data_IF_672332000046
#
_entry.id   IF_672332000046
#
_cell.length_a   1.000
_cell.length_b   1.000
_cell.length_c   1.000
_cell.angle_alpha   90.00
_cell.angle_beta   90.00
_cell.angle_gamma   90.00
#
_symmetry.space_group_name_H-M   'P 1'
#
loop_
_entity.id
_entity.type
_entity.pdbx_description
1 polymer ?
#
# COMPACT_ATOMS: atom_id res chain seq x y z
N UNK A 1 8.09 14.92 45.16
CA UNK A 1 9.04 15.30 43.83
C UNK A 1 8.87 14.20 42.97
N UNK A 2 7.76 14.41 41.99
CA UNK A 2 7.38 13.11 41.42
C UNK A 2 8.37 12.30 40.39
N UNK A 3 9.20 11.24 40.44
CA UNK A 3 10.05 10.67 40.14
C UNK A 3 9.78 9.75 38.89
N UNK A 4 10.52 10.48 37.61
CA UNK A 4 10.32 9.81 36.16
C UNK A 4 11.38 8.70 35.39
N UNK A 5 11.25 7.71 35.31
CA UNK A 5 12.29 6.84 34.69
C UNK A 5 11.92 5.71 33.73
N UNK A 6 13.06 5.90 33.37
CA UNK A 6 12.79 4.83 31.87
C UNK A 6 13.81 3.98 32.38
N UNK A 7 12.98 2.67 31.90
CA UNK A 7 14.15 1.40 32.48
C UNK A 7 13.88 0.81 30.88
N UNK A 8 14.96 0.03 30.71
CA UNK A 8 15.60 0.07 29.23
C UNK A 8 16.27 -1.63 29.45
N UNK A 9 15.50 -2.89 28.93
CA UNK A 9 16.34 -4.12 29.15
C UNK A 9 16.53 -5.19 27.45
N UNK A 10 17.54 -5.39 28.14
CA UNK A 10 18.45 -5.84 26.41
C UNK A 10 18.24 -7.54 26.63
N UNK A 11 18.02 -8.27 26.04
CA UNK A 11 18.77 -9.60 26.44
C UNK A 11 17.73 -10.90 25.60
N UNK A 12 18.09 -12.53 25.93
CA UNK A 12 17.00 -13.40 25.17
C UNK A 12 15.96 -13.47 25.40
N UNK A 13 15.09 -13.35 24.27
CA UNK A 13 13.32 -13.41 24.73
C UNK A 13 13.25 -14.88 25.51
N UNK A 14 12.19 -15.01 26.55
CA UNK A 14 11.84 -16.08 27.50
C UNK A 14 10.62 -15.86 27.70
N UNK A 15 9.82 -16.72 28.02
CA UNK A 15 8.17 -16.54 28.17
C UNK A 15 8.53 -16.00 29.88
N UNK A 16 7.29 -15.57 30.53
CA UNK A 16 7.01 -14.87 31.65
C UNK A 16 8.02 -13.81 31.80
N UNK A 17 9.29 -13.83 31.17
CA UNK A 17 9.90 -12.31 31.86
C UNK A 17 9.35 -11.22 32.15
N UNK A 18 8.46 -10.59 30.67
CA UNK A 18 7.31 -9.63 31.48
C UNK A 18 6.45 -9.32 32.41
N UNK A 19 5.98 -10.83 32.66
CA UNK A 19 5.26 -10.66 33.87
C UNK A 19 5.95 -10.87 35.65
N UNK A 20 7.27 -11.28 35.24
CA UNK A 20 8.29 -11.04 36.54
C UNK A 20 8.78 -9.90 36.76
N UNK A 21 8.75 -8.99 35.69
CA UNK A 21 8.52 -7.58 36.06
C UNK A 21 8.09 -6.44 36.41
N UNK A 22 6.83 -6.66 36.03
CA UNK A 22 5.64 -6.12 36.84
C UNK A 22 5.14 -6.72 37.56
N UNK A 23 5.63 -7.73 37.71
CA UNK A 23 5.31 -8.10 39.50
C UNK A 23 6.16 -7.34 40.53
N UNK A 24 7.39 -7.32 40.24
CA UNK A 24 7.98 -6.51 41.09
C UNK A 24 7.76 -4.97 41.22
N UNK A 25 7.31 -3.98 39.95
CA UNK A 25 6.97 -2.96 39.66
C UNK A 25 5.57 -2.79 40.62
N UNK A 26 4.57 -3.79 40.48
CA UNK A 26 3.46 -3.69 41.05
C UNK A 26 3.70 -3.82 42.70
N UNK A 27 4.45 -4.81 43.31
CA UNK A 27 4.70 -4.74 45.07
C UNK A 27 5.31 -3.35 45.28
N UNK A 28 6.06 -2.67 44.24
CA UNK A 28 6.51 -0.98 45.02
C UNK A 28 5.40 0.32 44.52
N UNK A 29 4.03 -0.32 44.17
CA UNK A 29 3.06 0.50 43.38
C UNK A 29 3.66 1.48 42.74
N UNK A 30 4.10 1.13 41.35
CA UNK A 30 4.89 2.17 40.44
C UNK A 30 4.01 2.49 39.79
N UNK A 31 3.62 3.66 39.36
CA UNK A 31 2.85 3.71 38.08
C UNK A 31 3.18 3.51 36.64
N UNK A 32 2.65 2.57 35.56
CA UNK A 32 3.20 2.82 34.45
C UNK A 32 2.72 3.83 33.57
N UNK A 33 3.56 4.22 33.15
CA UNK A 33 3.70 5.78 32.37
C UNK A 33 3.68 5.37 30.72
N UNK A 34 3.81 4.81 30.13
CA UNK A 34 4.44 4.06 28.51
C UNK A 34 5.13 2.45 29.11
N UNK A 35 4.96 1.57 27.94
CA UNK A 35 5.50 0.31 27.71
C UNK A 35 6.06 0.21 25.80
N UNK A 36 6.84 -0.33 25.87
CA UNK A 36 7.01 -0.50 24.38
C UNK A 36 7.92 -1.88 24.23
N UNK A 37 7.71 -2.75 23.76
CA UNK A 37 8.80 -4.41 23.46
C UNK A 37 8.90 -4.37 22.27
N UNK A 38 10.03 -5.09 21.58
CA UNK A 38 10.58 -5.72 20.27
C UNK A 38 11.11 -6.98 20.22
N UNK A 39 10.95 -8.12 19.88
CA UNK A 39 11.74 -9.49 19.52
C UNK A 39 12.40 -9.44 18.33
N UNK A 40 13.34 -9.39 17.95
CA UNK A 40 14.21 -9.80 16.61
C UNK A 40 14.81 -10.69 16.81
N UNK A 41 14.54 -12.18 16.14
CA UNK A 41 15.39 -13.31 16.48
C UNK A 41 15.80 -13.55 18.16
N UNK A 42 14.63 -13.47 18.33
CA UNK A 42 14.97 -14.60 20.15
C UNK A 42 15.72 -13.19 21.30
N UNK A 43 16.16 -12.04 20.82
CA UNK A 43 16.26 -11.21 21.14
C UNK A 43 15.10 -9.80 21.34
N UNK A 44 14.88 -9.58 22.82
CA UNK A 44 14.58 -8.72 23.46
C UNK A 44 14.62 -7.61 23.79
N UNK A 45 14.38 -6.50 23.34
CA UNK A 45 14.08 -5.02 23.89
C UNK A 45 13.30 -4.57 23.98
N UNK A 46 12.72 -4.49 25.78
CA UNK A 46 11.66 -3.30 26.04
C UNK A 46 12.22 -2.18 26.72
N UNK A 47 11.08 -1.18 26.80
CA UNK A 47 11.33 0.05 27.59
C UNK A 47 10.09 -0.11 28.03
N UNK A 48 9.97 0.38 29.74
CA UNK A 48 8.87 0.79 30.62
C UNK A 48 8.88 2.01 31.13
N UNK A 49 8.31 3.21 30.94
CA UNK A 49 8.36 4.33 31.56
C UNK A 49 7.94 4.42 32.40
N UNK A 50 8.23 4.39 34.42
CA UNK A 50 7.40 4.25 35.10
C UNK A 50 7.50 5.68 36.03
N UNK A 51 6.63 6.06 37.15
CA UNK A 51 6.32 7.13 37.89
C UNK A 51 6.34 6.81 39.17
N UNK A 52 6.48 7.32 40.24
CA UNK A 52 6.55 7.18 41.67
C UNK A 52 6.38 8.51 42.24
N UNK A 53 6.04 8.78 43.15
CA UNK A 53 5.94 10.04 44.42
C UNK A 53 6.96 9.21 45.98
N UNK A 54 7.26 8.22 45.90
CA UNK A 54 8.02 7.93 46.89
C UNK A 54 9.25 7.39 46.07
N UNK A 55 10.26 8.22 46.54
CA UNK A 55 11.50 7.65 46.59
C UNK A 55 11.94 6.38 46.83
N UNK A 56 11.55 5.94 48.26
CA UNK A 56 12.21 4.69 48.69
C UNK A 56 11.49 3.76 48.01
N UNK A 57 10.40 3.38 47.74
CA UNK A 57 9.86 2.33 47.26
C UNK A 57 10.47 2.46 45.91
N UNK A 58 10.88 3.42 44.97
CA UNK A 58 11.54 3.72 43.64
C UNK A 58 13.23 3.17 43.74
N UNK A 59 13.36 3.29 45.09
CA UNK A 59 15.01 2.91 44.87
C UNK A 59 15.02 1.35 45.49
N UNK A 60 13.86 0.80 46.24
CA UNK A 60 13.63 -0.61 46.41
C UNK A 60 13.24 -1.25 45.35
N UNK A 61 12.32 -0.67 44.16
CA UNK A 61 12.30 -1.63 42.92
C UNK A 61 12.80 -1.48 41.90
N UNK A 62 14.21 -0.66 41.81
CA UNK A 62 14.61 -0.59 40.76
C UNK A 62 16.08 -1.56 41.55
N UNK A 63 16.40 -1.68 42.54
CA UNK A 63 17.51 -2.50 43.13
C UNK A 63 17.09 -4.29 42.64
N UNK A 64 15.52 -4.51 43.00
CA UNK A 64 14.53 -5.78 43.15
C UNK A 64 15.06 -5.77 41.22
N UNK A 65 14.52 -5.01 40.66
CA UNK A 65 14.38 -5.18 39.06
C UNK A 65 16.16 -4.99 38.96
N UNK A 66 16.80 -4.52 39.26
CA UNK A 66 18.62 -5.38 38.67
C UNK A 66 18.86 -6.33 38.74
N UNK A 67 17.93 -7.11 40.62
CA UNK A 67 18.73 -8.06 40.87
C UNK A 67 17.66 -9.78 39.78
N UNK A 68 16.42 -9.40 39.83
CA UNK A 68 15.97 -9.81 38.45
C UNK A 68 16.14 -9.66 37.26
N UNK A 69 16.39 -8.92 36.96
CA UNK A 69 16.79 -8.94 35.20
C UNK A 69 18.47 -9.72 35.08
N UNK A 70 19.05 -9.97 36.47
CA UNK A 70 20.56 -10.70 36.22
C UNK A 70 20.21 -12.01 36.04
N UNK A 71 19.06 -12.45 36.90
CA UNK A 71 18.48 -13.90 37.38
C UNK A 71 17.79 -14.12 35.85
N UNK A 72 17.02 -13.73 35.05
CA UNK A 72 16.37 -14.02 34.17
C UNK A 72 17.36 -13.99 32.83
N UNK A 73 18.26 -13.09 32.45
CA UNK A 73 19.52 -13.38 31.87
C UNK A 73 19.37 -11.55 30.82
N UNK A 74 18.25 -11.05 31.35
CA UNK A 74 18.49 -9.69 30.70
C UNK A 74 19.54 -8.24 31.48
N UNK A 75 19.73 -7.65 30.60
CA UNK A 75 20.71 -6.54 30.84
C UNK A 75 19.70 -5.34 31.17
N UNK A 76 19.83 -4.57 32.08
CA UNK A 76 18.89 -3.43 32.56
C UNK A 76 19.48 -1.93 32.55
N UNK A 77 19.05 -1.13 32.02
CA UNK A 77 19.55 0.68 32.49
C UNK A 77 18.42 1.15 33.21
N UNK A 78 18.65 2.61 33.51
CA UNK A 78 17.83 3.49 34.12
C UNK A 78 18.45 4.11 33.66
N UNK A 79 17.25 5.39 33.53
CA UNK A 79 17.31 6.81 33.10
C UNK A 79 16.44 7.59 33.97
N UNK A 80 16.69 7.90 34.64
CA UNK A 80 15.67 9.36 35.03
C UNK A 80 15.20 10.15 34.04
N UNK A 81 14.38 10.58 34.19
CA UNK A 81 13.43 12.07 33.13
C UNK A 81 12.92 13.07 33.66
N UNK A 82 13.43 14.09 33.57
CA UNK A 82 12.64 15.19 34.50
C UNK A 82 11.33 15.10 34.03
N UNK A 83 10.30 15.96 34.67
CA UNK A 83 8.98 16.57 34.15
C UNK A 83 8.70 17.21 33.06
N UNK A 84 9.58 17.59 32.37
CA UNK A 84 9.41 18.77 31.62
C UNK A 84 10.04 18.29 30.21
N UNK A 85 11.06 17.43 30.75
CA UNK A 85 11.20 16.45 29.20
C UNK A 85 10.58 15.32 28.90
N UNK A 86 9.23 14.97 29.98
CA UNK A 86 8.20 14.04 29.62
C UNK A 86 7.00 14.60 29.32
N UNK A 87 7.08 16.06 30.07
CA UNK A 87 5.70 16.69 29.37
C UNK A 87 6.13 16.99 27.59
N UNK A 88 7.03 17.84 27.35
CA UNK A 88 7.43 17.97 26.12
C UNK A 88 7.51 16.22 24.98
N UNK A 89 7.54 15.34 25.66
CA UNK A 89 7.02 13.81 25.04
C UNK A 89 5.99 13.83 24.52
N UNK A 90 5.19 14.27 25.44
CA UNK A 90 3.77 13.61 25.39
C UNK A 90 3.24 14.71 24.60
N UNK A 91 3.43 16.05 24.69
CA UNK A 91 3.08 17.10 23.76
C UNK A 91 3.56 16.95 22.27
N UNK A 92 3.92 15.78 21.76
CA UNK A 92 4.63 15.20 20.81
C UNK A 92 3.57 14.50 20.04
N UNK A 93 2.80 13.75 21.14
CA UNK A 93 2.01 12.84 20.80
C UNK A 93 0.77 12.80 19.98
N UNK A 94 0.14 14.68 19.73
CA UNK A 94 -1.03 14.82 19.19
C UNK A 94 -0.58 15.24 18.03
N UNK A 95 0.83 15.06 17.40
CA UNK A 95 1.12 15.97 15.98
C UNK A 95 0.95 14.74 14.54
N UNK A 96 0.70 15.15 13.52
CA UNK A 96 0.35 14.50 12.69
C UNK A 96 1.47 13.13 12.21
N UNK A 97 1.35 12.09 12.07
CA UNK A 97 2.14 11.11 11.92
C UNK A 97 2.36 10.73 10.21
N UNK A 98 3.40 10.15 10.01
CA UNK A 98 3.56 9.59 8.47
C UNK A 98 3.91 8.63 8.44
N UNK A 99 3.97 7.72 7.33
CA UNK A 99 4.52 6.39 7.37
C UNK A 99 4.99 6.13 5.62
N UNK A 100 6.03 5.92 6.02
CA UNK A 100 6.87 5.52 4.95
C UNK A 100 7.19 4.38 4.31
N UNK A 101 6.35 3.58 3.23
CA UNK A 101 6.61 2.09 2.99
C UNK A 101 7.91 2.07 1.90
N UNK A 102 8.94 1.23 1.79
CA UNK A 102 9.84 0.92 1.00
C UNK A 102 9.52 -0.53 0.22
N UNK A 103 9.61 -0.74 -0.81
CA UNK A 103 8.88 -2.01 -1.28
C UNK A 103 9.71 -2.23 -2.27
N UNK A 104 10.71 -3.94 -2.95
CA UNK A 104 11.55 -4.00 -3.83
C UNK A 104 11.90 -5.74 -3.62
N UNK A 105 11.97 -6.10 -4.84
CA UNK A 105 12.14 -7.73 -4.52
C UNK A 105 12.86 -8.62 -3.50
N UNK A 106 13.72 -7.22 -3.27
CA UNK A 106 15.15 -7.68 -1.94
C UNK A 106 15.62 -6.24 -1.80
N UNK A 107 15.19 -5.81 -0.21
CA UNK A 107 15.75 -4.82 0.52
C UNK A 107 17.08 -5.11 0.68
N UNK A 108 18.06 -4.31 0.55
CA UNK A 108 19.93 -4.02 0.82
C UNK A 108 19.61 -3.23 1.73
N UNK A 109 20.68 -2.77 2.24
CA UNK A 109 21.42 -1.41 3.07
C UNK A 109 21.28 -0.16 2.34
N UNK A 110 21.94 -0.47 0.91
CA UNK A 110 21.87 1.07 0.19
C UNK A 110 20.29 0.94 0.16
N UNK A 111 19.22 0.60 0.16
CA UNK A 111 17.87 1.13 -0.17
C UNK A 111 17.49 1.59 0.91
N UNK A 112 17.91 0.70 2.04
CA UNK A 112 17.46 1.71 3.37
C UNK A 112 17.96 3.05 3.79
N UNK A 113 19.42 3.07 3.74
CA UNK A 113 20.10 4.51 3.50
C UNK A 113 19.60 5.70 2.61
N UNK A 114 18.79 5.26 1.28
CA UNK A 114 18.63 6.17 0.53
C UNK A 114 17.35 6.78 0.98
N UNK A 115 16.66 5.64 1.25
CA UNK A 115 15.13 5.85 1.97
C UNK A 115 14.84 6.93 3.52
N UNK A 116 15.88 6.42 3.82
CA UNK A 116 16.02 7.25 5.72
C UNK A 116 16.98 8.50 5.03
N UNK A 117 17.71 8.53 4.33
CA UNK A 117 18.43 9.86 3.95
C UNK A 117 17.06 10.97 3.42
N UNK A 118 16.01 10.36 2.22
CA UNK A 118 15.05 11.09 2.08
C UNK A 118 14.36 11.82 3.15
N UNK A 119 14.10 10.96 4.54
CA UNK A 119 13.30 11.38 5.40
C UNK A 119 13.81 12.27 6.20
N UNK A 120 15.36 12.15 6.65
CA UNK A 120 15.90 12.80 7.36
C UNK A 120 16.01 14.80 6.81
N UNK A 121 16.25 13.92 5.40
CA UNK A 121 16.38 15.42 4.49
C UNK A 121 15.15 16.58 5.23
N UNK A 122 14.14 16.12 5.42
CA UNK A 122 12.55 16.68 5.52
C UNK A 122 12.22 17.15 6.98
N UNK A 123 13.42 17.00 8.24
CA UNK A 123 13.34 17.19 9.20
C UNK A 123 13.16 15.98 9.88
N UNK A 124 12.46 14.98 9.89
CA UNK A 124 11.66 13.97 9.95
C UNK A 124 12.90 12.85 11.26
N UNK A 125 12.37 12.25 12.26
CA UNK A 125 12.84 10.87 12.47
C UNK A 125 12.01 9.92 12.72
N UNK A 126 12.72 8.74 12.47
CA UNK A 126 12.34 7.15 12.30
C UNK A 126 11.93 7.23 13.80
N UNK A 127 10.88 6.60 14.71
CA UNK A 127 10.46 6.41 15.61
C UNK A 127 10.74 4.59 15.46
N UNK A 128 9.77 4.06 14.45
CA UNK A 128 9.48 2.73 14.49
C UNK A 128 10.24 2.15 12.86
N UNK A 129 10.69 0.50 12.77
CA UNK A 129 10.92 0.09 11.97
C UNK A 129 10.28 -0.93 11.77
N UNK A 130 9.49 -1.48 10.74
CA UNK A 130 8.79 -2.75 10.81
C UNK A 130 8.69 -3.37 9.26
N UNK A 131 9.18 -4.77 9.45
CA UNK A 131 9.23 -5.62 8.67
C UNK A 131 7.78 -6.04 7.98
N UNK A 132 7.06 -6.22 7.05
CA UNK A 132 5.90 -6.61 6.51
C UNK A 132 5.90 -7.69 5.78
N UNK A 133 6.46 -7.61 4.87
CA UNK A 133 7.05 -9.34 4.15
C UNK A 133 7.78 -9.69 5.23
N UNK A 134 6.67 -11.09 4.49
CA UNK A 134 7.43 -12.67 5.73
C UNK A 134 9.25 -12.75 5.38
N UNK A 135 9.62 -13.59 5.94
CA UNK A 135 11.08 -13.93 6.29
C UNK A 135 11.56 -14.77 5.06
N UNK A 136 12.53 -14.64 4.72
CA UNK A 136 12.86 -15.33 3.07
C UNK A 136 14.08 -16.38 3.95
N UNK A 137 13.77 -17.77 3.73
CA UNK A 137 14.60 -18.59 3.98
C UNK A 137 16.12 -18.85 2.89
N UNK A 138 17.16 -19.11 3.34
CA UNK A 138 18.62 -19.20 2.74
C UNK A 138 18.01 -20.48 1.75
N UNK A 139 17.28 -21.41 1.74
CA UNK A 139 17.32 -22.43 0.75
C UNK A 139 16.34 -21.63 -0.60
N UNK A 140 17.14 -21.75 -1.69
CA UNK A 140 16.42 -20.95 -2.71
C UNK A 140 14.95 -21.55 -3.85
N UNK A 141 14.49 -22.44 -2.96
CA UNK A 141 13.52 -22.77 -3.49
C UNK A 141 12.10 -22.47 -3.15
N UNK A 142 11.88 -21.17 -3.12
CA UNK A 142 10.82 -20.37 -2.35
C UNK A 142 9.53 -19.97 -4.08
N UNK A 143 8.72 -20.86 -4.19
CA UNK A 143 7.38 -20.88 -5.18
C UNK A 143 7.02 -19.43 -5.35
N UNK A 144 7.36 -18.62 -3.98
CA UNK A 144 6.43 -17.14 -3.94
C UNK A 144 7.62 -16.40 -4.36
N UNK A 145 6.94 -15.42 -5.59
CA UNK A 145 7.69 -13.93 -6.16
C UNK A 145 8.49 -13.04 -4.97
N UNK A 146 9.84 -12.75 -5.50
CA UNK A 146 10.51 -12.06 -4.15
C UNK A 146 10.28 -11.24 -3.90
N UNK A 147 9.96 -10.84 -2.52
CA UNK A 147 9.35 -9.46 -2.32
C UNK A 147 9.73 -9.20 -0.69
N UNK A 148 10.34 -7.82 -0.62
CA UNK A 148 10.49 -7.38 0.63
C UNK A 148 9.82 -5.90 0.83
N UNK A 149 9.43 -6.24 2.21
CA UNK A 149 8.45 -4.65 2.73
C UNK A 149 9.20 -4.18 3.95
N UNK A 150 9.51 -2.76 3.97
CA UNK A 150 9.81 -2.63 5.25
C UNK A 150 9.02 -1.01 5.63
N UNK A 151 8.14 -0.83 6.28
CA UNK A 151 7.70 0.50 6.82
C UNK A 151 8.56 1.43 8.14
N UNK A 152 8.42 2.50 7.69
CA UNK A 152 9.24 3.53 9.07
C UNK A 152 7.79 4.11 9.32
N UNK A 153 7.62 4.01 10.48
CA UNK A 153 7.03 5.21 11.41
C UNK A 153 7.99 6.69 11.57
N UNK A 154 7.07 7.59 10.77
CA UNK A 154 7.95 8.79 11.21
C UNK A 154 7.19 9.78 12.85
N UNK A 155 8.11 10.24 13.33
CA UNK A 155 8.14 11.04 14.39
C UNK A 155 6.96 12.56 14.01
N UNK A 156 6.26 13.41 14.72
CA UNK A 156 5.83 14.33 14.31
C UNK A 156 7.02 15.53 14.09
N UNK A 157 7.27 15.77 12.66
CA UNK A 157 8.08 16.89 12.78
C UNK A 157 7.87 18.12 12.07
N UNK A 158 8.59 18.57 11.25
CA UNK A 158 8.14 20.02 10.15
C UNK A 158 6.62 19.53 9.58
N UNK A 159 5.81 19.94 9.14
CA UNK A 159 4.95 19.99 8.02
C UNK A 159 6.14 18.76 6.66
N UNK A 160 5.31 18.35 6.10
CA UNK A 160 5.64 17.50 4.96
C UNK A 160 5.38 18.29 4.16
N UNK A 161 6.62 18.67 3.53
CA UNK A 161 6.53 19.02 1.92
C UNK A 161 6.16 17.82 0.96
N UNK A 162 5.08 17.17 0.68
CA UNK A 162 4.53 16.14 0.13
C UNK A 162 4.89 16.39 -1.84
N UNK A 163 5.21 17.57 -2.10
CA UNK A 163 5.88 17.65 -3.51
C UNK A 163 7.43 17.02 -3.39
N UNK A 164 7.95 17.74 -2.37
CA UNK A 164 9.68 17.38 -2.61
C UNK A 164 9.69 15.68 -1.97
N UNK A 165 8.69 15.21 -0.87
CA UNK A 165 9.19 13.93 -0.71
C UNK A 165 8.82 13.44 -2.04
N UNK A 166 7.60 13.39 -2.88
CA UNK A 166 7.71 12.35 -3.81
C UNK A 166 7.92 12.79 -5.10
N UNK A 167 8.85 13.81 -5.40
CA UNK A 167 10.21 13.96 -6.36
C UNK A 167 11.54 13.06 -5.99
N UNK A 168 11.48 12.64 -5.01
CA UNK A 168 13.00 12.43 -4.25
C UNK A 168 12.48 10.58 -4.40
N UNK A 169 11.10 10.40 -4.28
CA UNK A 169 11.19 9.28 -3.70
C UNK A 169 10.55 8.32 -5.31
N UNK A 170 10.60 9.29 -6.47
CA UNK A 170 10.45 8.75 -7.84
C UNK A 170 11.86 8.46 -8.24
N UNK A 171 12.56 9.44 -8.21
CA UNK A 171 14.12 9.35 -8.68
C UNK A 171 14.74 8.13 -7.68
N UNK A 172 14.78 7.88 -6.39
CA UNK A 172 14.89 6.95 -5.93
C UNK A 172 14.40 5.48 -6.38
N UNK A 173 13.28 5.39 -6.89
CA UNK A 173 12.95 3.95 -7.85
C UNK A 173 13.16 4.07 -8.93
N UNK A 174 13.26 5.37 -9.77
CA UNK A 174 14.30 4.72 -11.09
C UNK A 174 15.60 4.92 -10.63
N UNK A 175 16.47 4.99 -9.87
CA UNK A 175 17.38 4.76 -9.85
C UNK A 175 18.03 3.28 -9.14
N UNK A 176 17.20 2.85 -8.43
CA UNK A 176 17.43 1.94 -7.40
C UNK A 176 16.21 0.60 -7.23
N UNK A 177 15.80 0.52 -8.52
CA UNK A 177 14.04 -0.05 -8.26
C UNK A 177 13.90 -0.62 -6.97
N UNK A 178 13.31 0.51 -6.23
CA UNK A 178 12.70 0.11 -5.21
C UNK A 178 11.67 1.27 -4.83
N UNK A 179 10.30 0.99 -4.55
CA UNK A 179 9.19 1.58 -4.95
C UNK A 179 9.05 1.95 -2.99
N UNK A 180 8.75 3.85 -3.02
CA UNK A 180 8.41 4.18 -1.63
C UNK A 180 6.89 4.77 -1.99
N UNK A 181 6.49 4.55 -1.08
CA UNK A 181 5.75 5.28 -0.67
C UNK A 181 5.09 6.04 0.46
N UNK A 182 4.47 7.29 0.73
CA UNK A 182 4.56 7.58 1.88
C UNK A 182 2.96 8.24 2.08
N UNK A 183 2.43 8.19 3.17
CA UNK A 183 0.78 8.60 3.90
C UNK A 183 1.01 8.79 4.85
N UNK A 184 0.13 9.29 5.54
CA UNK A 184 -0.39 10.29 6.18
C UNK A 184 -0.60 8.92 7.61
N UNK A 185 -0.48 8.39 8.72
CA UNK A 185 -0.51 7.25 9.78
C UNK A 185 -2.16 7.99 10.11
N UNK A 186 -3.12 8.05 9.24
CA UNK A 186 -4.78 8.14 10.43
C UNK A 186 -5.45 7.31 9.62
N UNK A 187 -6.46 6.94 10.67
CA UNK A 187 -7.56 6.13 10.88
C UNK A 187 -8.29 5.48 9.96
N UNK A 188 -8.10 6.34 8.97
CA UNK A 188 -8.56 6.00 7.47
C UNK A 188 -7.42 4.75 6.52
N UNK A 189 -6.46 4.99 6.84
CA UNK A 189 -5.45 4.21 6.09
C UNK A 189 -5.60 2.29 6.55
N UNK A 190 -6.26 2.46 8.00
CA UNK A 190 -6.38 1.00 7.96
C UNK A 190 -7.99 0.73 8.21
N UNK A 191 -8.78 1.35 7.22
CA UNK A 191 -10.01 1.22 7.76
C UNK A 191 -10.74 1.76 6.11
N UNK A 192 -10.13 0.99 5.26
CA UNK A 192 -10.46 1.07 3.69
C UNK A 192 -11.44 0.21 3.47
N UNK A 193 -12.57 0.14 2.53
CA UNK A 193 -13.63 -0.41 2.44
C UNK A 193 -13.77 -0.91 0.94
N UNK A 194 -13.15 -0.20 0.21
CA UNK A 194 -13.50 0.18 -1.76
C UNK A 194 -12.36 0.07 -1.85
N UNK A 195 -12.13 -0.57 -3.29
CA UNK A 195 -11.23 -0.65 -4.03
C UNK A 195 -11.71 -0.92 -5.25
N UNK A 196 -11.27 -0.32 -6.24
CA UNK A 196 -11.50 0.07 -7.75
C UNK A 196 -10.25 -0.10 -8.49
N UNK A 197 -9.68 -0.94 -9.70
CA UNK A 197 -9.54 -1.17 -10.29
C UNK A 197 -9.85 -0.72 -11.76
N UNK A 198 -8.23 -0.57 -12.58
CA UNK A 198 -8.32 -0.48 -14.22
C UNK A 198 -8.16 -1.92 -14.60
N UNK A 199 -8.85 -2.19 -15.55
CA UNK A 199 -8.25 -3.66 -16.48
C UNK A 199 -7.48 -3.59 -17.34
N UNK A 200 -7.12 -2.75 -18.26
CA UNK A 200 -5.71 -3.02 -19.49
C UNK A 200 -4.60 -2.51 -18.60
N UNK A 201 -3.73 -3.08 -18.97
CA UNK A 201 -2.31 -3.35 -17.96
C UNK A 201 -2.05 -2.72 -16.87
N UNK A 202 -3.47 -3.34 -15.89
CA UNK A 202 -3.61 -3.24 -14.53
C UNK A 202 -3.63 -4.09 -13.67
N UNK A 203 -5.47 -4.78 -13.83
CA UNK A 203 -5.10 -6.47 -13.98
C UNK A 203 -4.81 -7.57 -14.59
N UNK A 204 -4.67 -6.93 -16.25
CA UNK A 204 -4.24 -7.94 -16.87
C UNK A 204 -3.13 -7.26 -17.88
N UNK A 205 -2.12 -8.08 -17.79
CA UNK A 205 -1.26 -7.41 -18.67
C UNK A 205 -1.23 -6.72 -20.35
N UNK A 206 -2.17 -7.14 -21.36
CA UNK A 206 -2.75 -6.59 -22.42
C UNK A 206 -3.67 -5.58 -22.10
N UNK A 207 -3.70 -4.96 -23.39
CA UNK A 207 -4.74 -4.11 -23.90
C UNK A 207 -5.76 -4.42 -25.02
N UNK A 208 -6.71 -4.30 -24.55
CA UNK A 208 -7.58 -5.62 -25.10
C UNK A 208 -8.36 -5.10 -26.63
N UNK A 209 -8.60 -3.67 -26.71
CA UNK A 209 -8.53 -3.33 -28.04
C UNK A 209 -7.42 -3.77 -28.91
N UNK A 210 -6.16 -3.86 -28.72
CA UNK A 210 -5.51 -3.98 -29.29
C UNK A 210 -5.33 -5.66 -29.40
N UNK A 211 -5.84 -6.28 -28.38
CA UNK A 211 -6.07 -8.15 -28.82
C UNK A 211 -7.18 -7.98 -29.99
N UNK A 212 -8.52 -7.21 -30.00
CA UNK A 212 -8.82 -7.28 -31.12
C UNK A 212 -8.51 -6.86 -32.19
N UNK A 213 -7.68 -5.84 -32.32
CA UNK A 213 -7.28 -4.66 -33.49
C UNK A 213 -6.56 -6.03 -34.55
N UNK A 214 -5.49 -6.79 -33.87
CA UNK A 214 -4.71 -7.83 -34.32
C UNK A 214 -5.72 -8.63 -35.31
N UNK A 215 -7.08 -9.53 -34.18
CA UNK A 215 -8.23 -10.36 -34.86
C UNK A 215 -8.96 -9.70 -35.83
N UNK A 216 -9.15 -8.34 -35.92
CA UNK A 216 -9.52 -7.69 -37.16
C UNK A 216 -8.53 -7.05 -38.20
N UNK A 217 -7.23 -7.63 -38.30
CA UNK A 217 -6.32 -7.27 -39.10
C UNK A 217 -5.76 -5.86 -38.79
N UNK A 218 -6.42 -5.05 -37.83
CA UNK A 218 -6.32 -3.37 -38.09
C UNK A 218 -5.15 -2.95 -36.98
N UNK A 219 -4.10 -3.62 -36.70
CA UNK A 219 -3.29 -3.50 -35.38
C UNK A 219 -2.67 -2.50 -35.50
N UNK A 220 -1.97 -2.26 -37.16
CA UNK A 220 -1.13 -1.29 -37.56
C UNK A 220 -1.86 -0.06 -37.24
N UNK A 221 -3.03 0.42 -37.74
CA UNK A 221 -4.07 1.94 -38.11
C UNK A 221 -4.35 1.66 -36.55
N UNK A 222 -4.57 0.93 -35.43
CA UNK A 222 -5.09 1.31 -34.23
C UNK A 222 -4.05 1.68 -33.40
N UNK A 223 -2.86 1.47 -33.85
CA UNK A 223 -1.81 1.54 -33.13
C UNK A 223 -1.19 3.04 -33.76
N UNK A 224 -1.56 3.16 -34.73
CA UNK A 224 -1.51 5.17 -35.13
C UNK A 224 -2.17 6.05 -34.53
N UNK A 225 -3.53 5.41 -34.13
CA UNK A 225 -4.48 6.20 -33.19
C UNK A 225 -4.29 6.75 -32.34
N UNK A 226 -3.73 5.62 -31.27
CA UNK A 226 -3.11 5.51 -29.94
C UNK A 226 -2.04 6.56 -29.69
N UNK A 227 -0.92 6.31 -30.57
CA UNK A 227 0.16 7.45 -30.59
C UNK A 227 -0.23 9.15 -30.52
N UNK A 228 -0.80 9.05 -32.01
CA UNK A 228 -1.62 10.68 -32.01
C UNK A 228 -2.04 11.15 -31.05
N UNK A 229 -2.54 9.95 -30.23
CA UNK A 229 -3.19 10.51 -28.91
C UNK A 229 -2.48 10.87 -27.76
N UNK A 230 -1.53 9.80 -27.89
CA UNK A 230 -0.12 10.01 -26.82
C UNK A 230 0.53 11.25 -26.94
N UNK A 231 0.43 11.71 -28.59
CA UNK A 231 1.10 13.36 -28.66
C UNK A 231 0.08 14.43 -28.57
N UNK A 232 -1.25 14.30 -28.05
CA UNK A 232 -2.45 14.66 -27.84
C UNK A 232 -2.70 15.63 -28.70
N UNK A 233 -2.50 14.97 -30.19
CA UNK A 233 -3.83 15.60 -30.92
C UNK A 233 -4.91 15.35 -31.20
N UNK A 234 -5.15 13.97 -30.58
CA UNK A 234 -6.73 13.32 -29.99
C UNK A 234 -6.83 13.74 -28.40
N UNK A 235 -8.28 13.68 -27.71
CA UNK A 235 -8.80 13.68 -26.88
C UNK A 235 -8.94 11.95 -26.41
N UNK A 236 -9.10 11.63 -25.52
CA UNK A 236 -9.63 9.55 -25.31
C UNK A 236 -11.17 9.36 -26.31
N UNK A 237 -11.79 10.02 -26.07
CA UNK A 237 -12.98 10.25 -26.60
C UNK A 237 -13.26 9.65 -27.88
N UNK A 238 -12.45 10.97 -28.85
CA UNK A 238 -12.16 10.89 -30.08
C UNK A 238 -10.97 9.43 -30.59
N UNK A 239 -10.03 9.33 -29.75
CA UNK A 239 -9.29 8.27 -30.07
C UNK A 239 -9.98 6.79 -29.89
N UNK A 240 -10.86 6.78 -28.60
CA UNK A 240 -11.48 5.78 -28.23
C UNK A 240 -12.40 5.30 -29.77
N UNK A 241 -13.12 6.33 -30.03
CA UNK A 241 -14.33 6.28 -31.18
C UNK A 241 -13.21 5.72 -32.55
N UNK A 242 -12.17 6.69 -32.63
CA UNK A 242 -11.31 6.15 -34.09
C UNK A 242 -10.88 4.66 -34.13
N UNK A 243 -10.41 4.21 -33.06
CA UNK A 243 -9.85 2.55 -32.51
C UNK A 243 -11.06 1.96 -32.86
N UNK A 244 -12.58 1.74 -32.27
CA UNK A 244 -13.66 1.01 -31.84
C UNK A 244 -14.19 1.08 -33.39
N UNK A 245 -14.71 1.94 -34.24
CA UNK A 245 -14.93 1.90 -35.60
C UNK A 245 -13.70 1.10 -36.79
N UNK A 246 -12.93 0.76 -36.53
CA UNK A 246 -11.95 -0.07 -37.21
C UNK A 246 -12.37 -1.70 -36.86
N UNK A 247 -12.69 -1.41 -36.08
CA UNK A 247 -13.36 -2.84 -35.31
C UNK A 247 -14.44 -3.47 -36.11
N UNK A 248 -15.06 -2.68 -36.79
CA UNK A 248 -16.34 -2.80 -37.70
C UNK A 248 -16.02 -4.16 -38.34
N UNK A 249 -17.04 -5.42 -38.59
CA UNK A 249 -17.39 -6.38 -38.83
C UNK A 249 -16.30 -7.53 -38.22
N UNK A 250 -15.86 -7.45 -37.38
CA UNK A 250 -15.28 -8.49 -36.71
C UNK A 250 -16.30 -9.44 -36.12
N UNK A 251 -15.75 -10.80 -36.18
CA UNK A 251 -16.95 -11.64 -35.75
C UNK A 251 -16.40 -11.72 -33.93
N UNK A 252 -18.15 -11.59 -33.77
CA UNK A 252 -17.91 -11.49 -31.88
C UNK A 252 -17.32 -12.63 -31.31
N UNK A 253 -17.42 -13.80 -32.39
CA UNK A 253 -17.09 -15.21 -31.60
C UNK A 253 -15.66 -15.14 -31.45
N UNK A 254 -14.67 -14.10 -31.44
CA UNK A 254 -13.27 -14.13 -31.28
C UNK A 254 -13.02 -13.63 -30.03
N UNK A 255 -14.17 -12.94 -29.04
CA UNK A 255 -14.29 -11.92 -27.39
C UNK A 255 -14.18 -13.56 -26.66
N UNK A 256 -14.58 -14.77 -26.84
CA UNK A 256 -14.21 -15.59 -25.86
C UNK A 256 -12.86 -16.47 -25.80
N UNK A 257 -12.12 -16.50 -27.26
CA UNK A 257 -10.91 -16.64 -27.53
C UNK A 257 -10.12 -15.65 -26.94
N UNK A 258 -9.91 -14.40 -26.99
CA UNK A 258 -9.24 -13.61 -26.92
C UNK A 258 -8.99 -13.46 -24.97
N UNK A 259 -10.49 -13.88 -24.48
CA UNK A 259 -10.77 -13.70 -22.91
C UNK A 259 -9.81 -14.69 -22.55
N UNK A 260 -9.78 -15.96 -23.14
CA UNK A 260 -9.09 -17.41 -22.62
C UNK A 260 -7.58 -17.21 -22.32
N UNK A 261 -6.74 -16.67 -23.23
CA UNK A 261 -5.30 -16.08 -23.71
C UNK A 261 -5.11 -14.53 -22.88
N UNK A 262 -5.85 -13.36 -22.06
CA UNK A 262 -5.88 -12.95 -21.49
C UNK A 262 -4.86 -13.28 -20.18
N UNK A 263 -3.33 -12.60 -19.99
CA UNK A 263 -2.76 -12.95 -18.82
C UNK A 263 -3.10 -12.04 -17.70
N UNK A 264 -3.59 -12.41 -16.49
CA UNK A 264 -3.83 -11.91 -15.28
C UNK A 264 -2.14 -11.69 -14.53
N UNK A 265 -2.29 -10.53 -14.18
CA UNK A 265 -1.02 -9.71 -13.66
C UNK A 265 -0.86 -10.09 -12.46
N UNK A 266 0.59 -10.41 -12.32
CA UNK A 266 1.14 -10.49 -11.07
C UNK A 266 1.00 -10.14 -10.06
N UNK A 267 0.27 -11.17 -8.99
CA UNK A 267 0.17 -10.94 -8.06
C UNK A 267 -1.52 -10.25 -7.67
N UNK A 268 -2.24 -10.47 -8.81
CA UNK A 268 -3.58 -9.71 -8.62
C UNK A 268 -4.93 -10.98 -8.12
N UNK A 269 -4.47 -12.28 -8.40
CA UNK A 269 -5.27 -12.86 -7.67
C UNK A 269 -4.98 -13.32 -6.20
N UNK A 270 -4.23 -12.90 -5.94
CA UNK A 270 -3.66 -12.85 -4.35
C UNK A 270 -4.23 -11.52 -3.80
N UNK A 271 -4.17 -10.41 -4.52
CA UNK A 271 -4.66 -9.04 -4.24
C UNK A 271 -6.22 -9.33 -3.94
N UNK A 272 -6.93 -9.52 -4.76
CA UNK A 272 -8.19 -9.50 -4.62
C UNK A 272 -8.92 -10.58 -3.67
N UNK A 273 -8.50 -12.11 -3.92
CA UNK A 273 -8.73 -12.62 -2.92
C UNK A 273 -8.84 -12.39 -1.32
N UNK A 274 -7.45 -11.67 -1.08
CA UNK A 274 -7.45 -10.91 0.21
C UNK A 274 -7.78 -10.10 0.84
N UNK A 275 -8.43 -8.71 -0.13
CA UNK A 275 -9.61 -7.95 0.04
C UNK A 275 -10.71 -8.96 0.28
N UNK A 276 -11.03 -9.36 -0.34
CA UNK A 276 -12.52 -10.49 -0.25
C UNK A 276 -12.70 -10.86 1.15
N UNK A 277 -11.43 -11.48 1.61
CA UNK A 277 -11.83 -12.67 2.86
C UNK A 277 -12.19 -11.43 3.77
N UNK A 278 -11.37 -10.29 3.66
CA UNK A 278 -10.96 -9.36 4.58
C UNK A 278 -12.63 -8.45 4.77
N UNK A 279 -13.51 -8.55 3.77
CA UNK A 279 -14.78 -7.59 3.31
C UNK A 279 -14.52 -6.27 2.98
N UNK A 280 -13.60 -6.81 2.11
CA UNK A 280 -13.25 -5.16 1.05
C UNK A 280 -14.42 -5.38 -0.30
N UNK A 281 -14.85 -4.54 -0.94
CA UNK A 281 -15.55 -4.05 -2.20
C UNK A 281 -15.25 -3.88 -2.70
N UNK A 282 -14.73 -4.53 -3.93
CA UNK A 282 -13.91 -4.63 -5.51
C UNK A 282 -15.04 -4.17 -6.29
N UNK A 283 -13.86 -3.13 -7.53
CA UNK A 283 -14.55 -2.84 -8.49
C UNK A 283 -13.99 -2.76 -9.94
N UNK A 284 -14.16 -3.45 -11.24
CA UNK A 284 -13.54 -2.47 -12.15
C UNK A 284 -13.72 -1.37 -12.94
N UNK A 285 -13.39 -0.44 -13.13
CA UNK A 285 -13.74 0.82 -13.98
C UNK A 285 -12.15 0.95 -14.73
N UNK A 286 -13.02 0.55 -15.88
CA UNK A 286 -12.12 0.27 -17.40
C UNK A 286 -12.76 1.56 -18.65
N UNK A 287 -11.35 1.87 -18.99
CA UNK A 287 -11.96 2.15 -20.51
C UNK A 287 -12.22 1.31 -21.28
N UNK A 288 -11.80 -0.16 -21.33
CA UNK A 288 -12.07 -0.96 -21.81
C UNK A 288 -13.44 -1.39 -22.35
N UNK A 289 -13.18 -3.11 -22.70
CA UNK A 289 -15.03 -3.63 -23.13
C UNK A 289 -15.34 -4.60 -22.12
N UNK A 290 -16.36 -4.31 -21.40
CA UNK A 290 -17.17 -5.02 -20.52
C UNK A 290 -17.35 -6.51 -21.00
N UNK A 291 -17.57 -6.63 -21.72
CA UNK A 291 -17.19 -8.11 -22.30
C UNK A 291 -16.09 -8.94 -21.23
N UNK A 292 -14.78 -8.19 -21.73
CA UNK A 292 -13.42 -8.87 -20.46
C UNK A 292 -13.47 -8.16 -19.21
N UNK A 293 -14.07 -7.47 -19.09
CA UNK A 293 -14.20 -6.95 -17.36
C UNK A 293 -15.41 -7.84 -16.71
N UNK A 294 -16.39 -8.23 -17.74
CA UNK A 294 -17.14 -9.40 -16.55
C UNK A 294 -16.67 -10.84 -16.70
N UNK A 295 -15.82 -11.25 -17.76
CA UNK A 295 -15.17 -12.57 -17.79
C UNK A 295 -13.68 -12.50 -16.60
N UNK A 296 -13.16 -11.10 -16.13
CA UNK A 296 -12.56 -11.15 -15.07
C UNK A 296 -13.27 -11.09 -13.97
N UNK A 297 -14.72 -10.40 -13.67
CA UNK A 297 -15.26 -10.81 -12.43
C UNK A 297 -15.60 -11.85 -12.31
N UNK A 298 -16.00 -13.20 -13.12
CA UNK A 298 -16.00 -14.13 -12.85
C UNK A 298 -14.62 -14.92 -12.48
N UNK A 299 -13.48 -14.61 -12.94
CA UNK A 299 -12.44 -15.27 -12.60
C UNK A 299 -11.70 -14.73 -11.01
N UNK A 300 -11.98 -13.63 -10.90
CA UNK A 300 -11.53 -13.30 -9.77
C UNK A 300 -12.07 -12.90 -8.71
N UNK A 301 -13.15 -13.45 -8.99
CA UNK A 301 -14.85 -12.67 -8.10
C UNK A 301 -14.60 -11.31 -7.43
N UNK A 302 -14.40 -10.26 -8.66
CA UNK A 302 -14.79 -8.90 -8.38
C UNK A 302 -15.89 -8.39 -8.26
N UNK A 303 -16.77 -7.33 -7.00
CA UNK A 303 -18.16 -7.42 -7.24
C UNK A 303 -18.34 -6.12 -7.99
N UNK A 304 -17.98 -5.19 -8.40
CA UNK A 304 -18.85 -4.41 -9.47
C UNK A 304 -18.22 -4.33 -10.78
N UNK A 305 -18.90 -3.99 -12.45
CA UNK A 305 -18.16 -4.13 -13.08
C UNK A 305 -18.57 -2.72 -13.68
N UNK A 306 -17.73 -2.10 -14.25
CA UNK A 306 -18.08 -0.64 -14.91
C UNK A 306 -17.21 -0.52 -16.10
N UNK A 307 -17.58 -0.56 -17.72
CA UNK A 307 -16.74 -0.75 -18.66
C UNK A 307 -17.23 0.32 -20.06
N UNK A 308 -17.11 -0.28 -21.00
CA UNK A 308 -17.80 0.37 -22.39
C UNK A 308 -18.33 -1.10 -22.89
N UNK A 309 -19.59 -0.64 -23.25
CA UNK A 309 -20.39 -1.73 -24.23
C UNK A 309 -19.81 -2.31 -25.45
N UNK A 310 -19.45 -2.81 -25.84
CA UNK A 310 -18.86 -2.86 -27.53
C UNK A 310 -20.41 -3.45 -27.70
N UNK A 311 -20.63 -2.98 -29.53
CA UNK A 311 -22.19 -3.04 -29.60
C UNK A 311 -21.67 -4.10 -31.07
N UNK A 312 -22.85 -5.03 -30.52
CA UNK A 312 -22.70 -6.17 -31.79
C UNK A 312 -23.98 -6.44 -31.98
N UNK A 313 -24.49 -6.61 -33.47
CA UNK A 313 -25.62 -7.02 -34.30
C UNK A 313 -25.51 -8.21 -35.06
N UNK A 314 -26.13 -8.81 -35.01
CA UNK A 314 -26.19 -9.93 -36.04
C UNK A 314 -24.85 -11.23 -36.13
N UNK A 315 -23.91 -10.78 -34.70
CA UNK A 315 -22.65 -12.14 -34.42
C UNK A 315 -21.02 -10.63 -35.05
N UNK A 316 -21.40 -9.41 -34.94
CA UNK A 316 -20.61 -8.69 -35.73
C UNK A 316 -20.54 -7.58 -35.28
N UNK A 317 -19.14 -6.98 -34.41
CA UNK A 317 -18.84 -5.86 -34.04
C UNK A 317 -19.32 -4.57 -34.93
N UNK A 318 -20.16 -4.11 -34.62
CA UNK A 318 -20.67 -2.70 -35.28
C UNK A 318 -19.72 -1.44 -35.84
N UNK A 319 -18.81 -1.49 -35.00
CA UNK A 319 -17.93 -0.19 -34.88
C UNK A 319 -18.27 1.00 -33.98
N UNK A 320 -18.98 0.51 -33.20
CA UNK A 320 -19.83 1.51 -31.67
C UNK A 320 -19.55 0.80 -30.73
N UNK A 321 -20.04 2.30 -29.64
CA UNK A 321 -20.17 1.37 -28.49
C UNK A 321 -21.61 1.82 -27.92
N UNK A 322 -22.24 1.31 -26.96
CA UNK A 322 -23.37 1.88 -26.15
C UNK A 322 -23.33 2.27 -24.98
N UNK A 323 -24.19 3.57 -24.57
CA UNK A 323 -23.98 3.94 -23.74
C UNK A 323 -22.79 5.80 -23.52
N UNK A 324 -22.64 6.00 -22.63
CA UNK A 324 -21.84 7.15 -22.15
C UNK A 324 -20.44 5.87 -22.30
N UNK A 325 -18.98 7.07 -22.62
CA UNK A 325 -17.56 6.42 -22.72
C UNK A 325 -17.72 6.50 -21.49
N UNK A 326 -16.82 5.25 -20.60
CA UNK A 326 -16.17 5.22 -19.96
C UNK A 326 -14.71 5.65 -19.74
N UNK A 327 -14.61 7.25 -19.66
CA UNK A 327 -13.51 7.96 -19.72
C UNK A 327 -12.79 8.46 -17.90
N UNK A 328 -11.66 8.87 -17.82
CA UNK A 328 -10.80 9.56 -16.42
C UNK A 328 -12.18 10.26 -15.80
N UNK A 329 -12.84 11.32 -16.62
CA UNK A 329 -13.75 11.74 -15.70
C UNK A 329 -15.12 10.19 -14.81
N UNK A 330 -15.53 10.22 -15.72
CA UNK A 330 -16.47 8.96 -15.59
C UNK A 330 -15.99 7.95 -14.80
N UNK A 331 -15.01 7.42 -14.60
CA UNK A 331 -14.03 6.80 -13.75
C UNK A 331 -13.75 7.38 -11.97
N UNK A 332 -13.66 8.57 -12.35
CA UNK A 332 -13.72 9.35 -10.61
C UNK A 332 -15.13 9.82 -10.36
N UNK A 333 -16.01 9.41 -11.39
CA UNK A 333 -17.65 9.59 -11.56
C UNK A 333 -18.30 8.43 -10.54
N UNK A 334 -18.13 7.02 -10.67
CA UNK A 334 -17.97 6.01 -10.61
C UNK A 334 -17.42 5.45 -9.16
N UNK A 335 -16.14 6.00 -8.86
CA UNK A 335 -15.62 6.02 -7.93
C UNK A 335 -16.66 6.53 -6.98
N UNK A 336 -17.13 7.86 -6.69
CA UNK A 336 -17.54 8.51 -5.92
C UNK A 336 -18.96 7.62 -6.05
N UNK A 337 -20.13 7.53 -6.53
CA UNK A 337 -21.08 6.73 -6.60
C UNK A 337 -21.01 5.28 -6.05
N UNK A 338 -20.18 4.84 -6.25
CA UNK A 338 -19.65 3.68 -5.35
C UNK A 338 -19.34 3.80 -3.93
N UNK A 339 -18.54 4.72 -3.62
CA UNK A 339 -18.69 5.20 -2.16
C UNK A 339 -19.87 5.96 -1.31
N UNK A 340 -20.40 6.42 -2.39
CA UNK A 340 -21.78 6.68 -1.63
C UNK A 340 -23.03 5.72 -1.39
N UNK A 341 -22.96 4.78 -2.61
CA UNK A 341 -23.57 3.64 -2.38
C UNK A 341 -23.58 2.70 -1.06
N UNK A 342 -22.29 3.06 -0.75
CA UNK A 342 -21.64 2.40 0.32
C UNK A 342 -21.98 3.05 1.30
N UNK A 343 -22.50 4.31 1.27
CA UNK A 343 -21.83 5.28 3.03
C UNK A 343 -20.73 5.41 3.54
N UNK A 344 -20.02 5.01 2.63
CA UNK A 344 -18.16 5.81 2.85
C UNK A 344 -17.85 6.96 3.04
N UNK A 345 -16.70 7.23 3.01
CA UNK A 345 -16.01 8.66 2.39
C UNK A 345 -14.63 8.26 1.51
N UNK A 346 -14.36 8.77 0.57
CA UNK A 346 -13.45 8.80 -0.35
C UNK A 346 -12.52 8.37 0.10
N UNK A 347 -11.80 8.63 1.57
CA UNK A 347 -10.73 8.42 2.41
C UNK A 347 -10.92 6.82 2.33
N UNK A 348 -11.81 6.17 3.11
CA UNK A 348 -12.22 4.93 2.76
C UNK A 348 -12.05 4.14 1.62
N UNK A 349 -11.88 4.98 0.40
CA UNK A 349 -11.89 4.32 -1.11
C UNK A 349 -10.23 4.11 -1.21
N UNK A 350 -9.77 3.12 -2.15
CA UNK A 350 -8.38 2.92 -3.06
C UNK A 350 -9.04 2.47 -4.54
N UNK A 351 -7.92 3.08 -5.46
CA UNK A 351 -8.20 3.02 -6.55
C UNK A 351 -6.63 2.79 -7.35
N UNK A 352 -6.39 2.26 -8.20
CA UNK A 352 -5.60 1.31 -8.77
C UNK A 352 -5.66 1.34 -10.22
N UNK A 353 -4.62 1.56 -10.83
CA UNK A 353 -4.18 2.07 -12.25
C UNK A 353 -3.73 2.47 -12.95
N UNK A 354 -2.95 2.43 -14.34
CA UNK A 354 -1.50 2.27 -14.97
C UNK A 354 -1.81 3.96 -15.79
N UNK A 355 -2.72 4.09 -16.65
CA UNK A 355 -2.99 4.85 -17.57
C UNK A 355 -3.14 6.49 -17.17
N UNK A 356 -2.89 7.54 -17.92
CA UNK A 356 -3.14 9.11 -17.59
C UNK A 356 -4.50 8.90 -17.54
N UNK A 357 -6.04 8.64 -17.91
CA UNK A 357 -7.25 8.20 -18.01
C UNK A 357 -7.87 7.86 -16.65
N UNK A 358 -6.59 7.45 -15.74
CA UNK A 358 -6.95 6.74 -14.33
C UNK A 358 -6.48 8.03 -13.52
N UNK A 359 -5.63 8.99 -13.47
CA UNK A 359 -5.58 10.19 -12.90
C UNK A 359 -6.49 10.61 -12.13
N UNK A 360 -8.09 10.99 -12.70
CA UNK A 360 -9.13 11.38 -12.11
C UNK A 360 -9.27 11.09 -10.93
N UNK A 361 -9.76 9.13 -10.59
CA UNK A 361 -10.17 8.72 -9.96
C UNK A 361 -8.90 7.87 -8.96
N UNK A 362 -7.63 7.93 -9.05
CA UNK A 362 -6.86 8.10 -8.47
C UNK A 362 -6.07 8.93 -7.34
N UNK A 363 -6.76 10.42 -7.90
CA UNK A 363 -6.52 11.64 -6.94
C UNK A 363 -7.26 11.86 -6.09
N UNK A 364 -8.94 11.59 -6.28
CA UNK A 364 -9.45 11.80 -5.50
C UNK A 364 -9.69 10.24 -4.47
N UNK A 365 -9.76 9.19 -5.04
CA UNK A 365 -9.41 8.01 -3.93
C UNK A 365 -8.65 8.57 -2.51
N UNK A 366 -8.72 8.23 -1.22
CA UNK A 366 -7.86 7.98 0.06
C UNK A 366 -6.80 7.46 -0.04
N UNK A 367 -6.21 6.74 -1.28
CA UNK A 367 -5.47 5.69 -1.61
C UNK A 367 -5.55 5.33 -2.92
N UNK A 368 -4.69 6.61 -4.01
CA UNK A 368 -4.34 6.53 -5.00
C UNK A 368 -3.05 5.74 -5.80
N UNK A 369 -2.78 4.84 -6.74
CA UNK A 369 -1.78 4.14 -6.86
C UNK A 369 -1.58 3.58 -8.41
N UNK A 370 -0.80 4.27 -8.54
CA UNK A 370 0.11 4.39 -10.15
C UNK A 370 1.03 2.79 -10.31
N UNK A 371 0.49 1.65 -11.08
CA UNK A 371 0.68 0.40 -10.81
C UNK A 371 1.82 -0.04 -12.27
N UNK A 372 2.73 0.36 -12.16
CA UNK A 372 3.98 -0.15 -13.57
C UNK A 372 3.53 1.01 -14.65
N UNK A 373 2.79 2.16 -14.16
CA UNK A 373 2.47 3.27 -14.87
C UNK A 373 3.67 3.76 -15.39
N UNK A 374 3.13 4.59 -16.58
CA UNK A 374 4.15 5.76 -17.55
C UNK A 374 4.59 6.73 -16.45
N UNK A 375 5.91 7.33 -17.04
CA UNK A 375 6.23 8.49 -16.37
C UNK A 375 5.13 9.30 -16.03
N UNK A 376 4.82 10.19 -16.59
CA UNK A 376 3.30 11.31 -16.55
C UNK A 376 2.52 10.59 -15.30
N UNK A 377 1.92 9.64 -15.74
CA UNK A 377 0.93 9.07 -14.58
C UNK A 377 1.89 8.94 -13.47
N UNK A 378 2.77 7.79 -12.69
CA UNK A 378 3.90 8.07 -11.76
C UNK A 378 3.59 9.39 -11.10
N UNK A 379 4.30 10.81 -12.13
CA UNK A 379 4.97 12.00 -11.10
C UNK A 379 3.02 12.64 -10.88
N UNK A 380 2.02 11.85 -11.41
CA UNK A 380 0.79 12.65 -10.87
C UNK A 380 0.38 12.14 -10.18
N UNK A 381 0.29 10.77 -9.82
CA UNK A 381 0.05 9.97 -9.07
C UNK A 381 0.46 10.18 -7.34
N UNK A 382 -0.39 9.76 -6.00
CA UNK A 382 -0.24 10.19 -4.78
C UNK A 382 1.31 8.84 -4.80
N UNK A 383 0.30 7.75 -4.92
CA UNK A 383 1.98 6.18 -4.64
C UNK A 383 1.95 5.83 -6.07
N UNK A 384 3.61 5.56 -5.84
CA UNK A 384 3.73 4.13 -7.25
C UNK A 384 4.37 3.14 -6.68
N UNK A 385 3.59 1.85 -7.53
CA UNK A 385 4.25 0.45 -7.61
C UNK A 385 4.50 0.16 -8.76
N UNK A 386 6.33 -0.50 -8.85
CA UNK A 386 6.60 -0.82 -10.55
C UNK A 386 7.50 -2.22 -10.27
N UNK A 387 8.18 -2.42 -8.79
CA UNK A 387 9.27 -3.07 -8.68
C UNK A 387 8.50 -4.63 -8.24
N UNK A 388 7.54 -4.57 -7.57
CA UNK A 388 7.07 -5.90 -7.18
C UNK A 388 5.34 -6.31 -7.89
N UNK A 389 5.00 -7.49 -7.65
CA UNK A 389 3.65 -7.80 -8.24
C UNK A 389 2.58 -6.92 -7.70
N UNK A 390 1.32 -6.91 -8.27
CA UNK A 390 -0.46 -6.05 -7.74
C UNK A 390 -0.23 -6.24 -6.50
N UNK A 391 0.01 -7.62 -6.20
CA UNK A 391 -0.56 -7.67 -4.36
C UNK A 391 0.84 -6.90 -3.43
N UNK A 392 1.65 -6.31 -3.90
CA UNK A 392 2.27 -5.35 -3.10
C UNK A 392 2.07 -3.82 -2.43
N UNK A 393 0.31 -3.73 -3.31
CA UNK A 393 -0.69 -3.05 -2.98
C UNK A 393 -1.08 -3.10 -1.00
N UNK A 394 -1.15 -4.69 -0.99
CA UNK A 394 -1.64 -4.80 0.71
C UNK A 394 -0.83 -4.29 1.40
N UNK A 395 1.13 -4.10 1.49
CA UNK A 395 1.75 -3.68 2.14
C UNK A 395 1.50 -2.20 2.63
N UNK A 396 0.87 -1.24 1.56
CA UNK A 396 -0.05 0.31 1.22
C UNK A 396 -0.95 0.17 2.35
N UNK A 397 -1.50 -0.82 2.63
CA UNK A 397 -2.82 -0.91 3.54
C UNK A 397 -2.54 -1.31 5.24
N UNK A 398 -0.80 -1.48 4.94
CA UNK A 398 -0.63 -1.73 6.22
C UNK A 398 -0.35 -3.54 6.74
N UNK A 399 -0.72 -4.42 5.69
CA UNK A 399 -0.68 -5.61 6.28
C UNK A 399 0.66 -6.66 6.15
N UNK A 400 0.47 -7.60 7.28
CA UNK A 400 1.58 -8.34 6.90
C UNK A 400 1.44 -10.17 6.51
N UNK A 401 2.39 -10.20 5.80
CA UNK A 401 2.65 -11.81 5.22
C UNK A 401 2.21 -12.47 6.18
N UNK A 402 2.53 -12.54 7.72
CA UNK A 402 1.84 -13.53 8.88
C UNK A 402 0.45 -13.40 8.71
N UNK A 403 -0.66 -12.38 8.61
CA UNK A 403 -1.56 -12.07 9.11
C UNK A 403 -2.19 -12.45 7.58
N UNK A 404 -1.77 -12.66 6.28
CA UNK A 404 -2.36 -13.00 5.00
C UNK A 404 -2.09 -14.63 4.65
N UNK A 405 -1.15 -15.05 5.48
CA UNK A 405 -1.04 -16.63 5.60
C UNK A 405 -2.31 -17.16 6.84
N UNK A 406 -3.01 -16.51 6.73
CA UNK A 406 -4.26 -17.21 7.73
C UNK A 406 -5.51 -16.99 7.04
N UNK A 407 -5.20 -15.46 6.26
CA UNK A 407 -7.15 -15.37 5.13
C UNK A 407 -6.48 -16.66 3.95
#
# INVERSE_FOLDING_TARGET
MREIILISFLGPDQPNQFTRLMQVLSVHSLQILDVGQAVIHNQLTLGIVVASDNETATALAMKEILILAHDIGLTVRFKPITGAEYDQWVSEGGRTRYIVTALAPELTAAHLQAVTQIVSSQGFNIETVTRLSGRVAFEKDSAFPRRACVQFGLSSGPTLDAQAMRAACLLLSSELNIDVAVQEDNAYRRNRRLVCFDMDSTLIEQEVIDELAIEAGVGAQVAEITERAMQGELDFQQSFRARVALLKGLDAAVLPKIAERLTITEGAERLISTLKALGYKTAILSGGFQYFAEYLQGKLGIDEVHANILDVQDGFVTGEVKGAIVDGARKAELLRELANKMGISLEQAMAVGDGANDLPMLAIAGLGVAYRAKPLVRQNANQAISSVGLDGVLYLLGMHDKDLNRA
#
